data_IF_347848768791
#
_entry.id   IF_347848768791
#
_cell.length_a   1.000
_cell.length_b   1.000
_cell.length_c   1.000
_cell.angle_alpha   90.00
_cell.angle_beta   90.00
_cell.angle_gamma   90.00
#
_symmetry.space_group_name_H-M   'P 1'
#
loop_
_entity.id
_entity.type
_entity.pdbx_description
1 polymer ?
#
# COMPACT_ATOMS: atom_id res chain seq x y z
N UNK A 1 -4.32 13.09 7.45
CA UNK A 1 -4.15 11.44 7.46
C UNK A 1 -2.84 11.19 6.09
N UNK A 2 -1.98 10.53 6.29
CA UNK A 2 -0.93 10.45 5.25
C UNK A 2 -1.71 8.78 5.03
N UNK A 3 -1.94 8.66 3.66
CA UNK A 3 -2.47 7.75 2.85
C UNK A 3 -1.79 7.33 1.82
N UNK A 4 -0.93 5.98 1.89
CA UNK A 4 -0.02 5.71 0.57
C UNK A 4 -1.11 4.80 -0.43
N UNK A 5 -1.12 4.86 -1.29
CA UNK A 5 -2.23 3.95 -2.32
C UNK A 5 -1.20 3.40 -3.72
N UNK A 6 -1.15 2.09 -2.94
CA UNK A 6 -0.57 1.06 -3.78
C UNK A 6 -1.26 0.58 -4.99
N UNK A 7 -0.67 0.70 -6.44
CA UNK A 7 -1.41 1.08 -7.70
C UNK A 7 -0.25 0.92 -8.26
N UNK A 8 -0.34 -0.09 -9.71
CA UNK A 8 0.83 -0.53 -10.77
C UNK A 8 0.70 1.21 -11.38
N UNK A 9 -0.67 1.96 -11.92
CA UNK A 9 -0.21 2.93 -12.69
C UNK A 9 -1.06 3.79 -12.30
N UNK A 10 -0.90 4.94 -12.66
CA UNK A 10 -1.32 6.70 -12.44
C UNK A 10 -2.71 6.56 -13.56
N UNK A 11 -3.75 6.96 -13.31
CA UNK A 11 -5.22 6.66 -14.06
C UNK A 11 -5.90 8.01 -13.21
N UNK A 12 -7.15 7.78 -14.33
CA UNK A 12 -8.88 8.49 -13.59
C UNK A 12 -8.68 8.19 -12.02
N UNK A 13 -9.04 7.17 -11.85
CA UNK A 13 -8.89 6.74 -10.14
C UNK A 13 -8.08 6.98 -9.56
N UNK A 14 -6.85 7.47 -9.21
CA UNK A 14 -6.04 7.34 -8.58
C UNK A 14 -5.91 8.92 -8.63
N UNK A 15 -6.10 9.26 -9.59
CA UNK A 15 -5.99 10.67 -9.51
C UNK A 15 -6.92 11.44 -9.09
N UNK A 16 -8.65 10.91 -8.61
CA UNK A 16 -9.62 11.77 -7.89
C UNK A 16 -9.60 11.14 -6.74
N UNK A 17 -9.05 10.01 -6.43
CA UNK A 17 -8.60 9.52 -4.76
C UNK A 17 -7.50 10.73 -3.87
N UNK A 18 -6.87 10.84 -4.67
CA UNK A 18 -5.63 11.93 -4.55
C UNK A 18 -6.63 13.10 -4.23
N UNK A 19 -7.34 13.95 -5.59
CA UNK A 19 -7.96 15.18 -5.06
C UNK A 19 -9.30 15.00 -4.05
N UNK A 20 -9.71 13.94 -3.77
CA UNK A 20 -10.93 13.51 -2.66
C UNK A 20 -10.15 13.85 -1.50
N UNK A 21 -8.78 12.92 -1.35
CA UNK A 21 -7.94 12.95 0.13
C UNK A 21 -7.78 14.66 0.26
N UNK A 22 -6.98 15.99 -0.86
CA UNK A 22 -6.16 16.48 -0.45
C UNK A 22 -7.98 17.72 -0.24
N UNK A 23 -8.58 17.47 -0.87
CA UNK A 23 -10.16 17.97 -0.54
C UNK A 23 -10.81 18.18 0.95
N UNK A 24 -10.52 17.17 1.73
CA UNK A 24 -10.10 16.54 2.93
C UNK A 24 -9.00 17.01 4.05
N UNK A 25 -7.90 17.62 3.33
CA UNK A 25 -7.05 18.36 3.87
C UNK A 25 -6.16 17.07 4.31
N UNK A 26 -6.03 15.81 3.69
CA UNK A 26 -5.06 14.68 3.62
C UNK A 26 -4.09 14.54 2.37
N UNK A 27 -2.93 13.86 2.51
CA UNK A 27 -1.89 13.25 1.73
C UNK A 27 -1.91 12.15 1.23
N UNK A 28 -2.41 12.29 -0.23
CA UNK A 28 -2.39 10.85 -1.11
C UNK A 28 -1.27 10.68 -1.62
N UNK A 29 -0.21 9.42 -1.34
CA UNK A 29 0.75 9.31 -2.51
C UNK A 29 1.08 7.77 -2.83
N UNK A 30 0.73 7.92 -4.00
CA UNK A 30 0.52 6.85 -4.97
C UNK A 30 2.04 6.38 -5.34
N UNK A 31 1.92 4.88 -4.81
CA UNK A 31 3.31 4.19 -5.35
C UNK A 31 3.12 2.80 -5.34
N UNK A 32 4.06 2.04 -6.42
CA UNK A 32 3.90 0.77 -7.18
C UNK A 32 4.02 -0.26 -6.27
N UNK A 33 3.38 -1.14 -6.64
CA UNK A 33 3.62 -2.66 -5.92
C UNK A 33 4.86 -3.29 -6.31
N UNK A 34 5.67 -3.29 -7.21
CA UNK A 34 6.46 -3.41 -7.70
C UNK A 34 8.08 -2.84 -6.86
N UNK A 35 7.76 -1.42 -6.19
CA UNK A 35 8.74 -0.76 -5.29
C UNK A 35 8.71 -1.47 -3.96
N UNK A 36 8.05 -2.71 -3.67
CA UNK A 36 8.17 -2.65 -2.23
C UNK A 36 8.75 -3.17 -2.06
N UNK A 37 9.82 -2.88 -1.01
CA UNK A 37 11.06 -3.31 -0.54
C UNK A 37 10.82 -3.49 1.14
N UNK A 38 11.36 -4.95 1.55
CA UNK A 38 11.24 -5.01 3.54
C UNK A 38 12.65 -5.45 3.58
N UNK A 39 12.89 -4.29 4.85
CA UNK A 39 14.11 -4.13 5.51
C UNK A 39 14.12 -5.27 6.78
N UNK A 40 14.48 -5.75 6.67
CA UNK A 40 15.30 -7.15 8.13
C UNK A 40 16.38 -6.28 9.04
N UNK A 41 16.29 -6.36 9.86
CA UNK A 41 17.73 -6.29 10.97
C UNK A 41 16.78 -4.98 12.13
N UNK A 42 17.98 -4.46 12.01
CA UNK A 42 18.16 -3.26 13.49
C UNK A 42 17.24 -1.89 12.50
N UNK A 43 16.70 -1.51 11.65
CA UNK A 43 15.28 -1.03 11.46
C UNK A 43 14.72 -1.53 10.29
N UNK A 44 13.46 -2.55 10.80
CA UNK A 44 12.81 -3.20 9.65
C UNK A 44 11.91 -2.16 9.61
N UNK A 45 11.05 -2.17 8.29
CA UNK A 45 10.61 -1.32 7.76
C UNK A 45 10.10 -2.02 6.28
N UNK A 46 8.57 -1.35 5.70
CA UNK A 46 8.24 -1.73 4.53
C UNK A 46 7.86 -0.58 3.88
N UNK A 47 8.67 -0.28 2.59
CA UNK A 47 8.70 0.86 1.79
C UNK A 47 8.22 -0.04 0.08
N UNK A 48 7.56 1.99 -0.60
CA UNK A 48 7.36 1.48 -1.54
C UNK A 48 7.92 2.69 -2.48
N UNK A 49 8.85 2.90 -3.16
CA UNK A 49 9.38 4.58 -4.03
C UNK A 49 9.98 5.49 -2.73
N UNK A 50 9.31 6.70 -2.91
CA UNK A 50 9.76 7.20 -1.69
C UNK A 50 8.89 7.40 -0.49
N UNK A 51 7.57 6.48 -0.16
CA UNK A 51 6.81 6.22 0.56
C UNK A 51 7.43 5.27 1.71
N UNK A 52 7.51 5.84 3.06
CA UNK A 52 7.42 4.77 3.86
C UNK A 52 5.84 4.23 4.81
N UNK A 53 6.44 3.31 4.00
CA UNK A 53 4.70 2.29 4.94
C UNK A 53 4.61 2.21 6.11
N UNK A 54 5.20 1.44 6.66
CA UNK A 54 4.70 1.56 8.30
C UNK A 54 4.44 3.06 8.95
N UNK A 55 4.54 4.33 7.89
CA UNK A 55 4.17 5.67 8.84
C UNK A 55 2.94 6.13 8.08
N UNK A 56 2.49 5.32 7.22
CA UNK A 56 1.45 5.80 7.11
C UNK A 56 0.29 5.29 7.68
N UNK A 57 -0.93 6.56 7.77
CA UNK A 57 -2.28 6.29 8.95
C UNK A 57 -3.33 5.38 7.54
N UNK A 58 -2.84 5.19 6.59
CA UNK A 58 -3.64 4.63 5.84
C UNK A 58 -3.63 3.62 4.75
N UNK A 59 -3.00 2.37 4.68
CA UNK A 59 -2.43 2.07 2.93
C UNK A 59 -3.79 1.50 2.12
N UNK A 60 -4.18 2.08 0.58
CA UNK A 60 -5.18 1.64 0.47
C UNK A 60 -4.79 0.63 -0.84
N UNK A 61 -4.82 -0.10 -0.97
CA UNK A 61 -4.54 -1.44 -1.80
C UNK A 61 -5.83 -1.81 -2.97
N UNK A 62 -5.18 -0.81 -3.75
CA UNK A 62 -6.34 -0.80 -5.57
C UNK A 62 -6.34 -2.17 -5.77
N UNK A 63 -5.16 -1.91 -6.84
CA UNK A 63 -4.81 -3.69 -7.84
C UNK A 63 -3.78 -4.14 -7.84
N UNK A 64 -3.46 -5.41 -6.84
CA UNK A 64 -2.55 -5.67 -6.62
C UNK A 64 -2.13 -6.72 -8.23
N UNK A 65 -0.92 -6.30 -8.85
CA UNK A 65 -0.61 -6.53 -9.86
C UNK A 65 -0.30 -7.89 -10.40
N UNK A 66 -0.67 -8.79 -11.28
CA UNK A 66 0.40 -10.05 -12.22
C UNK A 66 1.51 -10.16 -11.53
N UNK A 67 1.62 -11.36 -11.37
CA UNK A 67 3.20 -12.02 -10.91
C UNK A 67 3.49 -13.23 -11.01
N UNK A 68 4.52 -13.88 -10.55
CA UNK A 68 4.47 -15.52 -10.06
C UNK A 68 3.74 -15.40 -9.01
N UNK A 69 3.19 -16.69 -8.59
CA UNK A 69 2.79 -17.18 -7.05
C UNK A 69 3.85 -16.06 -6.15
N UNK A 70 4.67 -16.44 -5.78
CA UNK A 70 5.71 -15.88 -5.18
C UNK A 70 5.53 -14.50 -4.75
N UNK A 71 5.72 -13.52 -6.07
CA UNK A 71 5.73 -12.63 -5.97
C UNK A 71 3.62 -12.03 -5.52
N UNK A 72 2.84 -12.48 -5.78
CA UNK A 72 1.20 -12.57 -5.11
C UNK A 72 1.78 -12.50 -3.68
N UNK A 73 2.22 -13.71 -3.20
CA UNK A 73 1.80 -13.42 -1.53
C UNK A 73 3.01 -12.67 -0.92
N UNK A 74 4.02 -12.31 -1.71
CA UNK A 74 4.77 -11.48 -0.87
C UNK A 74 4.14 -9.92 -1.00
N UNK A 75 3.57 -9.88 -1.76
CA UNK A 75 2.29 -8.59 -1.70
C UNK A 75 1.69 -8.40 -0.70
N UNK A 76 1.19 -10.05 -0.42
CA UNK A 76 -0.25 -9.90 0.30
C UNK A 76 0.65 -9.53 1.90
N UNK A 77 1.25 -10.79 2.11
CA UNK A 77 1.87 -10.81 3.18
C UNK A 77 2.85 -9.44 3.69
N UNK A 78 3.24 -8.55 2.74
CA UNK A 78 3.59 -6.97 2.96
C UNK A 78 2.64 -6.48 3.66
N UNK A 79 1.32 -6.60 2.78
CA UNK A 79 -0.06 -6.13 3.51
C UNK A 79 -0.77 -6.56 5.13
N UNK A 80 -0.51 -7.82 5.19
CA UNK A 80 -0.58 -8.31 6.57
C UNK A 80 0.24 -8.07 8.13
N UNK A 81 1.40 -7.47 7.00
CA UNK A 81 2.76 -7.18 8.14
C UNK A 81 2.44 -5.73 8.38
N UNK A 82 1.72 -4.86 7.61
CA UNK A 82 1.32 -3.48 7.68
C UNK A 82 -0.04 -3.88 8.89
N UNK A 83 -0.95 -4.18 8.63
CA UNK A 83 -1.80 -4.42 9.72
C UNK A 83 -1.57 -5.24 10.98
N UNK A 84 -0.47 -5.51 11.24
CA UNK A 84 -0.23 -6.14 12.54
C UNK A 84 0.78 -5.15 12.85
N UNK A 85 1.19 -3.94 12.54
CA UNK A 85 1.90 -3.48 12.97
C UNK A 85 1.04 -2.03 13.36
N UNK A 86 -0.26 -2.28 12.81
CA UNK A 86 -1.38 -0.67 13.40
C UNK A 86 -1.73 -0.15 12.01
N UNK A 87 -1.17 0.07 10.74
CA UNK A 87 -1.29 0.80 9.80
C UNK A 87 -2.74 0.19 9.41
N UNK A 88 -3.69 0.63 8.71
CA UNK A 88 -4.98 0.54 8.61
C UNK A 88 -4.92 0.14 7.29
N UNK A 89 -5.05 -1.31 7.07
CA UNK A 89 -5.13 -1.52 5.15
C UNK A 89 -6.44 -1.87 4.52
N UNK A 90 -6.54 -1.07 3.29
CA UNK A 90 -8.29 -0.68 2.70
C UNK A 90 -7.89 -1.42 1.34
N UNK A 91 -8.42 -2.51 0.49
CA UNK A 91 -9.39 -3.65 1.79
C UNK A 91 -8.38 -4.38 2.54
N UNK A 92 -8.44 -5.06 3.69
CA UNK A 92 -7.80 -5.56 4.63
C UNK A 92 -6.99 -7.03 3.75
N UNK A 93 -5.67 -7.42 3.86
CA UNK A 93 -5.21 -8.30 2.93
C UNK A 93 -6.11 -9.94 2.79
N UNK A 94 -6.56 -9.83 4.43
CA UNK A 94 -7.98 -10.84 4.46
C UNK A 94 -8.79 -11.18 3.62
N UNK A 95 -9.06 -10.02 3.24
CA UNK A 95 -10.63 -9.76 2.52
C UNK A 95 -9.97 -10.08 0.69
N UNK A 96 -9.19 -9.41 0.48
CA UNK A 96 -8.32 -9.88 -0.77
C UNK A 96 -7.67 -11.09 -1.37
N UNK A 97 -7.67 -12.05 0.05
CA UNK A 97 -7.39 -13.60 -0.57
C UNK A 97 -8.23 -14.28 -0.33
N UNK A 98 -9.60 -14.17 0.11
CA UNK A 98 -11.32 -14.27 -0.48
C UNK A 98 -11.88 -14.41 -1.53
N UNK A 99 -11.17 -13.49 -2.68
CA UNK A 99 -11.77 -13.38 -3.90
C UNK A 99 -11.01 -13.84 -4.82
#
# INVERSE_FOLDING_TARGET
MRVAILASRQGWHTRELTRALEARGHTGTIVPYEGLTVSIGGRSGLRSGTAELDQADVVLARIIPSGSLEQIIFRVDALHRLEERGVSVVNSPRAIERT
#
